data_IF_073244864725
#
_entry.id   IF_073244864725
#
_cell.length_a   1.000
_cell.length_b   1.000
_cell.length_c   1.000
_cell.angle_alpha   90.00
_cell.angle_beta   90.00
_cell.angle_gamma   90.00
#
_symmetry.space_group_name_H-M   'P 1'
#
loop_
_entity.id
_entity.type
_entity.pdbx_description
1 polymer ?
#
# COMPACT_ATOMS: atom_id res chain seq x y z
N UNK A 1 28.04 -24.21 -7.17
CA UNK A 1 28.24 -23.07 -6.15
C UNK A 1 27.47 -22.32 -5.90
N UNK A 2 26.24 -22.56 -5.28
CA UNK A 2 25.20 -22.06 -4.82
C UNK A 2 25.28 -21.38 -3.13
N UNK A 3 25.24 -19.67 -3.47
CA UNK A 3 25.28 -19.53 -2.29
C UNK A 3 23.89 -18.98 -2.54
N UNK A 4 23.19 -19.55 -1.34
CA UNK A 4 21.90 -19.24 -0.61
C UNK A 4 22.28 -17.78 -0.13
N UNK A 5 21.59 -16.97 -0.85
CA UNK A 5 21.18 -15.65 0.27
C UNK A 5 19.57 -15.96 0.96
N UNK A 6 20.76 -16.15 2.33
CA UNK A 6 20.04 -16.29 3.76
C UNK A 6 19.04 -15.00 4.26
N UNK A 7 17.85 -15.57 3.42
CA UNK A 7 16.67 -14.25 3.77
C UNK A 7 16.39 -14.52 5.28
N UNK A 8 16.94 -14.18 6.05
CA UNK A 8 16.54 -14.02 7.41
C UNK A 8 16.11 -12.88 7.83
N UNK A 9 14.27 -12.66 7.05
CA UNK A 9 13.58 -11.71 7.65
C UNK A 9 14.08 -11.66 9.20
N UNK A 10 14.73 -11.32 9.88
CA UNK A 10 14.62 -10.82 12.09
C UNK A 10 13.40 -10.05 12.00
N UNK A 11 12.37 -10.61 12.07
CA UNK A 11 11.44 -9.74 12.82
C UNK A 11 12.10 -10.98 14.21
N UNK A 12 12.33 -10.61 14.75
CA UNK A 12 12.29 -11.21 16.25
C UNK A 12 11.24 -10.71 16.62
N UNK A 13 9.69 -11.24 16.30
CA UNK A 13 8.35 -10.88 17.00
C UNK A 13 8.64 -12.28 17.97
N UNK A 14 9.31 -12.42 18.75
CA UNK A 14 9.18 -13.48 19.82
C UNK A 14 7.76 -12.97 20.42
N UNK A 15 6.58 -12.86 19.77
CA UNK A 15 5.69 -13.15 20.89
C UNK A 15 5.16 -13.96 22.40
N UNK A 16 5.31 -12.79 22.94
CA UNK A 16 5.07 -13.18 24.43
C UNK A 16 3.55 -13.12 24.29
N UNK A 17 3.19 -13.83 24.95
CA UNK A 17 1.45 -13.94 25.01
C UNK A 17 1.12 -13.21 26.69
N UNK A 18 1.83 -12.21 26.62
CA UNK A 18 1.68 -10.95 27.99
C UNK A 18 1.17 -10.05 27.35
N UNK A 19 -0.16 -10.09 27.27
CA UNK A 19 -1.00 -8.39 26.95
C UNK A 19 -0.56 -7.71 28.09
N UNK A 20 -0.14 -6.63 28.08
CA UNK A 20 -0.16 -5.46 29.23
C UNK A 20 -1.44 -5.02 29.65
N UNK A 21 -1.53 -5.61 30.63
CA UNK A 21 -2.78 -5.72 31.00
C UNK A 21 -3.51 -3.99 31.91
N UNK A 22 -4.53 -3.51 31.12
CA UNK A 22 -4.05 -2.74 31.01
C UNK A 22 -4.96 -1.69 32.53
N UNK A 23 -3.67 -1.15 32.87
CA UNK A 23 -4.48 -0.12 34.24
C UNK A 23 -4.37 0.96 34.07
N UNK A 24 -5.69 1.43 33.58
CA UNK A 24 -6.65 2.68 33.99
C UNK A 24 -5.81 3.69 33.67
N UNK A 25 -6.81 4.29 32.49
CA UNK A 25 -7.36 5.44 31.88
C UNK A 25 -7.22 6.82 32.18
N UNK A 26 -5.53 6.63 32.69
CA UNK A 26 -4.60 8.12 32.79
C UNK A 26 -4.02 8.61 31.74
N UNK A 27 -3.90 7.12 30.94
CA UNK A 27 -2.70 7.49 29.96
C UNK A 27 -3.15 8.01 28.61
N UNK A 28 -4.89 7.27 28.53
CA UNK A 28 -5.80 7.88 27.29
C UNK A 28 -6.35 9.48 27.56
N UNK A 29 -5.89 10.32 28.82
CA UNK A 29 -6.11 11.68 28.95
C UNK A 29 -4.99 12.60 28.14
N UNK A 30 -3.64 12.29 28.43
CA UNK A 30 -2.75 12.91 27.67
C UNK A 30 -2.51 13.24 25.68
N UNK A 31 -3.52 12.48 25.38
CA UNK A 31 -3.91 12.07 23.76
C UNK A 31 -4.84 12.50 23.40
N UNK A 32 -6.18 12.97 24.65
CA UNK A 32 -7.53 13.74 23.85
C UNK A 32 -7.01 15.17 23.84
N UNK A 33 -6.77 15.59 22.18
CA UNK A 33 -6.79 16.36 21.81
C UNK A 33 -8.36 17.06 21.48
N UNK A 34 -8.89 18.69 21.47
CA UNK A 34 -10.15 18.88 21.49
C UNK A 34 -11.00 17.86 20.09
N UNK A 35 -12.36 17.97 20.31
CA UNK A 35 -13.01 17.49 19.31
C UNK A 35 -13.46 18.17 18.37
N UNK A 36 -12.54 17.92 17.28
CA UNK A 36 -12.80 19.07 16.31
C UNK A 36 -13.72 18.32 14.98
N UNK A 37 -15.02 18.45 15.31
CA UNK A 37 -16.11 18.37 14.79
C UNK A 37 -16.94 19.27 14.40
N UNK A 38 -16.69 20.08 13.96
CA UNK A 38 -17.71 21.21 13.49
C UNK A 38 -17.69 22.02 12.25
N UNK A 39 -16.16 22.17 11.56
CA UNK A 39 -15.84 22.93 10.70
C UNK A 39 -15.66 22.67 9.26
N UNK A 40 -15.01 22.65 7.82
CA UNK A 40 -14.79 22.20 6.85
C UNK A 40 -12.89 22.28 7.10
N UNK A 41 -12.49 21.15 7.08
CA UNK A 41 -10.97 21.67 7.17
C UNK A 41 -10.67 21.88 5.45
N UNK A 42 -9.79 23.35 5.54
CA UNK A 42 -8.98 23.41 4.42
C UNK A 42 -8.65 22.34 3.79
N UNK A 43 -8.31 22.19 2.55
CA UNK A 43 -7.24 21.16 2.11
C UNK A 43 -5.73 21.31 2.17
N UNK A 44 -5.51 22.09 2.91
CA UNK A 44 -3.79 22.20 3.21
C UNK A 44 -3.52 21.11 4.54
N UNK A 45 -2.65 20.13 4.67
CA UNK A 45 -2.32 20.05 6.01
C UNK A 45 -3.03 19.29 6.48
N UNK A 46 -3.17 17.66 6.45
CA UNK A 46 -3.40 16.25 7.55
C UNK A 46 -2.23 17.16 9.09
N UNK A 47 -3.88 17.27 9.62
CA UNK A 47 -2.69 18.11 10.96
C UNK A 47 -1.76 17.23 11.31
N UNK A 48 -0.53 18.10 11.57
CA UNK A 48 1.11 17.06 12.04
C UNK A 48 0.77 15.63 12.85
N UNK A 49 1.78 14.84 12.17
CA UNK A 49 2.05 13.05 12.51
C UNK A 49 1.72 12.93 13.78
N UNK A 50 1.21 11.53 13.57
CA UNK A 50 0.56 10.70 14.52
C UNK A 50 -0.87 10.73 14.78
N UNK A 51 -1.29 9.38 13.35
CA UNK A 51 -2.87 9.14 13.35
C UNK A 51 -2.45 7.61 13.68
N UNK A 52 -3.88 7.34 13.96
CA UNK A 52 -3.71 5.63 14.37
C UNK A 52 -4.28 5.54 12.93
N UNK A 53 -3.89 3.94 12.92
CA UNK A 53 -4.15 3.57 11.61
C UNK A 53 -5.50 3.12 11.23
N UNK A 54 -6.17 3.21 11.86
CA UNK A 54 -8.13 3.72 11.63
C UNK A 54 -8.43 5.01 11.41
N UNK A 55 -7.65 5.74 12.04
CA UNK A 55 -8.25 7.22 12.01
C UNK A 55 -7.52 7.75 9.78
N UNK A 56 -6.44 6.75 10.08
CA UNK A 56 -5.99 6.93 8.21
C UNK A 56 -7.01 6.27 7.33
N UNK A 57 -7.43 4.98 7.83
CA UNK A 57 -8.18 4.09 6.96
C UNK A 57 -9.55 5.07 6.76
N UNK A 58 -10.18 5.59 7.90
CA UNK A 58 -11.47 6.56 7.71
C UNK A 58 -11.37 7.65 6.76
N UNK A 59 -10.15 8.31 6.55
CA UNK A 59 -9.93 9.75 5.99
C UNK A 59 -9.83 8.89 4.61
N UNK A 60 -9.39 7.84 3.96
CA UNK A 60 -9.34 7.30 2.88
C UNK A 60 -10.59 7.23 2.35
N UNK A 61 -11.60 6.40 3.80
CA UNK A 61 -12.73 5.89 3.24
C UNK A 61 -13.50 7.11 2.98
N UNK A 62 -13.59 8.19 3.86
CA UNK A 62 -14.48 9.68 3.68
C UNK A 62 -14.19 10.36 2.27
N UNK A 63 -12.91 10.11 1.87
CA UNK A 63 -12.75 10.79 0.95
C UNK A 63 -12.96 10.41 -0.46
N UNK A 64 -12.72 8.71 -0.60
CA UNK A 64 -13.21 7.96 -2.07
C UNK A 64 -14.45 8.05 -1.84
N UNK A 65 -15.35 8.92 -0.67
CA UNK A 65 -17.22 8.50 -1.10
C UNK A 65 -17.37 9.74 -1.26
N UNK A 66 -16.80 10.35 -1.31
CA UNK A 66 -17.20 12.27 -1.83
C UNK A 66 -17.74 12.22 -3.77
N UNK A 67 -18.42 12.99 -3.67
CA UNK A 67 -19.13 12.81 -4.99
C UNK A 67 -18.30 13.16 -6.02
N UNK A 68 -18.01 12.89 -7.31
CA UNK A 68 -17.13 12.96 -8.28
C UNK A 68 -17.08 14.53 -9.25
N UNK A 69 -17.66 15.28 -8.86
CA UNK A 69 -17.70 16.99 -8.78
C UNK A 69 -17.21 17.70 -8.54
N UNK A 70 -15.97 17.49 -7.92
CA UNK A 70 -15.17 18.30 -6.82
C UNK A 70 -13.42 17.64 -6.46
N UNK A 71 -13.26 17.30 -7.99
CA UNK A 71 -11.89 16.48 -8.28
C UNK A 71 -11.08 17.60 -9.06
N UNK A 72 -10.51 18.52 -9.48
CA UNK A 72 -9.60 18.88 -10.11
C UNK A 72 -8.36 17.77 -11.06
N UNK A 73 -8.56 17.25 -12.07
CA UNK A 73 -7.55 16.75 -12.63
C UNK A 73 -8.12 15.24 -13.36
N UNK A 74 -8.81 14.66 -12.68
CA UNK A 74 -10.17 13.76 -12.79
C UNK A 74 -9.84 12.98 -13.94
N UNK A 75 -11.02 14.73 -15.13
CA UNK A 75 -10.80 14.12 -16.06
C UNK A 75 -9.53 14.20 -17.45
N UNK A 76 -8.52 14.89 -16.96
CA UNK A 76 -7.60 14.90 -17.91
C UNK A 76 -6.75 13.57 -17.24
N UNK A 77 -6.81 12.99 -15.68
CA UNK A 77 -6.23 11.19 -15.89
C UNK A 77 -7.02 10.67 -16.59
N UNK A 78 -8.87 10.59 -16.62
CA UNK A 78 -9.21 9.80 -17.59
C UNK A 78 -8.64 9.78 -19.35
N UNK A 79 -8.39 10.98 -19.32
CA UNK A 79 -8.29 10.98 -20.67
C UNK A 79 -6.93 10.39 -21.08
N UNK A 80 -5.79 10.75 -20.63
CA UNK A 80 -4.31 10.07 -20.09
C UNK A 80 -4.26 8.91 -20.33
N UNK A 81 -4.99 8.48 -19.45
CA UNK A 81 -5.24 6.84 -18.98
C UNK A 81 -5.88 6.10 -20.23
N UNK A 82 -7.03 6.73 -21.07
CA UNK A 82 -7.83 5.67 -22.32
C UNK A 82 -7.15 6.27 -23.39
N UNK A 83 -6.13 7.44 -23.25
CA UNK A 83 -5.16 7.38 -24.40
C UNK A 83 -3.93 6.83 -24.39
N UNK A 84 -3.34 6.60 -23.27
CA UNK A 84 -2.53 5.54 -22.97
C UNK A 84 -2.88 4.17 -23.14
N UNK A 85 -4.02 3.78 -23.22
CA UNK A 85 -4.61 2.98 -23.70
C UNK A 85 -4.96 2.26 -25.46
N UNK A 86 -5.60 3.46 -26.09
CA UNK A 86 -5.96 3.52 -27.24
C UNK A 86 -4.38 3.37 -28.05
N UNK A 87 -3.68 4.11 -27.85
CA UNK A 87 -2.36 4.11 -28.79
C UNK A 87 -1.70 2.92 -28.64
N UNK A 88 -2.03 1.83 -28.10
CA UNK A 88 -0.84 0.68 -27.82
C UNK A 88 -0.96 -0.01 -29.06
N UNK A 89 -1.51 0.51 -30.47
CA UNK A 89 -1.15 -0.83 -31.42
C UNK A 89 0.40 -0.97 -31.92
N UNK A 90 1.19 0.21 -31.59
CA UNK A 90 2.28 0.51 -32.79
C UNK A 90 3.72 0.34 -31.40
N UNK A 91 3.76 0.54 -30.09
CA UNK A 91 4.85 0.87 -28.75
C UNK A 91 5.20 -0.90 -28.16
N UNK A 92 6.30 -1.23 -28.16
CA UNK A 92 6.61 -2.40 -27.23
C UNK A 92 6.99 -1.94 -26.02
N UNK A 93 6.96 -0.20 -25.25
CA UNK A 93 7.10 0.09 -24.26
C UNK A 93 5.51 0.43 -23.41
N UNK A 94 4.92 0.19 -22.32
CA UNK A 94 4.19 0.91 -21.68
C UNK A 94 4.63 2.33 -21.19
N UNK A 95 3.97 3.51 -21.07
CA UNK A 95 4.05 4.54 -20.31
C UNK A 95 5.00 3.93 -18.85
N UNK A 96 4.10 3.79 -18.15
CA UNK A 96 4.26 3.44 -16.74
C UNK A 96 5.74 2.44 -16.49
N UNK A 97 6.40 2.06 -17.95
CA UNK A 97 8.50 2.23 -17.67
C UNK A 97 8.98 3.13 -17.53
N UNK A 98 8.31 4.07 -17.94
CA UNK A 98 8.95 4.90 -18.19
C UNK A 98 9.06 6.01 -16.97
N UNK A 99 10.31 6.48 -16.07
CA UNK A 99 9.49 6.93 -14.83
C UNK A 99 8.98 8.18 -14.90
N UNK A 100 8.96 9.14 -15.29
CA UNK A 100 8.16 10.94 -15.62
C UNK A 100 6.89 10.10 -15.84
N UNK A 101 6.63 9.59 -16.24
CA UNK A 101 5.05 8.91 -16.61
C UNK A 101 4.73 7.92 -15.48
N UNK A 102 5.44 7.46 -14.44
CA UNK A 102 4.83 6.59 -13.38
C UNK A 102 4.99 7.66 -12.27
N UNK A 103 5.88 8.67 -12.12
CA UNK A 103 5.28 10.40 -11.37
C UNK A 103 4.60 10.91 -11.69
N UNK A 104 4.21 11.07 -12.78
CA UNK A 104 3.01 12.13 -13.31
C UNK A 104 1.77 10.85 -12.44
N UNK A 105 1.57 9.50 -12.54
CA UNK A 105 0.77 8.82 -12.23
C UNK A 105 0.56 9.03 -10.43
N UNK A 106 1.78 9.11 -9.61
CA UNK A 106 1.92 9.03 -8.51
C UNK A 106 1.32 10.23 -8.22
N UNK A 107 1.52 11.46 -8.97
CA UNK A 107 0.74 12.74 -8.25
C UNK A 107 -0.37 12.74 -8.52
N UNK A 108 -0.90 12.28 -9.66
CA UNK A 108 -2.32 12.10 -9.69
C UNK A 108 -2.75 11.26 -8.54
N UNK A 109 -2.54 10.08 -7.97
CA UNK A 109 -2.73 9.37 -7.08
C UNK A 109 -2.68 9.74 -5.69
N UNK A 110 -2.01 10.65 -5.24
CA UNK A 110 -1.58 11.41 -4.34
C UNK A 110 -2.54 12.40 -4.36
N UNK A 111 -3.18 13.01 -4.87
CA UNK A 111 -4.36 13.70 -4.94
C UNK A 111 -5.85 13.17 -4.53
N UNK A 112 -6.00 12.35 -5.31
CA UNK A 112 -6.99 11.00 -5.47
C UNK A 112 -7.18 10.54 -4.45
N UNK A 113 -6.30 9.74 -3.64
CA UNK A 113 -6.48 8.97 -2.81
C UNK A 113 -5.47 9.56 -0.94
N UNK A 114 -4.58 10.16 -1.50
CA UNK A 114 -3.72 10.50 -0.16
C UNK A 114 -3.87 12.00 0.27
N UNK A 115 -4.74 13.03 -0.34
CA UNK A 115 -4.84 14.14 0.03
C UNK A 115 -3.97 15.15 -0.25
N UNK A 116 -2.91 14.71 -1.48
CA UNK A 116 -1.62 15.40 -1.96
C UNK A 116 -0.51 15.14 -0.99
N UNK A 117 -0.83 14.53 -0.16
CA UNK A 117 0.36 14.41 1.25
C UNK A 117 1.31 13.61 0.95
N UNK A 118 2.01 13.07 0.17
CA UNK A 118 2.97 12.04 -0.26
C UNK A 118 3.71 13.18 -1.37
N UNK A 119 3.39 14.15 -1.43
CA UNK A 119 4.36 15.00 -2.95
C UNK A 119 5.57 15.52 -1.74
N UNK A 120 6.83 15.36 -2.45
CA UNK A 120 8.10 15.64 -1.74
C UNK A 120 8.57 14.83 -0.35
N UNK A 121 7.73 13.79 0.15
CA UNK A 121 7.81 12.68 0.83
C UNK A 121 8.34 11.47 0.20
N UNK A 122 7.86 11.20 -0.58
CA UNK A 122 8.22 10.14 -1.56
C UNK A 122 8.99 10.39 -2.58
N UNK A 123 10.17 9.40 -2.74
CA UNK A 123 11.04 9.02 -4.08
C UNK A 123 10.79 7.65 -4.90
N UNK A 124 10.52 7.88 -5.85
CA UNK A 124 10.40 6.84 -6.87
C UNK A 124 11.22 6.37 -7.56
N UNK A 125 11.06 4.99 -8.12
CA UNK A 125 12.28 4.57 -8.66
C UNK A 125 11.82 3.63 -9.44
N UNK A 126 12.54 3.07 -10.59
CA UNK A 126 12.82 1.43 -11.74
C UNK A 126 13.16 1.01 -11.16
N UNK A 127 13.68 -0.49 -11.25
CA UNK A 127 15.05 -1.03 -11.00
C UNK A 127 14.63 -2.29 -11.85
N UNK A 128 15.75 -2.57 -12.32
CA UNK A 128 15.24 -4.10 -13.08
C UNK A 128 15.29 -5.06 -12.01
N UNK A 129 14.70 -6.14 -12.78
CA UNK A 129 14.11 -7.57 -11.99
C UNK A 129 15.05 -8.34 -11.47
N UNK A 130 15.49 -8.52 -10.33
CA UNK A 130 16.22 -9.90 -9.99
C UNK A 130 15.55 -10.29 -8.87
N UNK A 131 14.59 -10.48 -8.74
CA UNK A 131 13.87 -11.21 -8.01
C UNK A 131 12.37 -11.20 -8.05
N UNK A 132 11.53 -12.00 -7.44
CA UNK A 132 10.06 -12.03 -7.72
C UNK A 132 9.26 -10.93 -6.87
N UNK A 133 9.70 -9.74 -6.74
CA UNK A 133 8.76 -9.01 -6.43
C UNK A 133 8.12 -7.70 -7.32
N UNK A 134 6.85 -7.12 -7.47
CA UNK A 134 6.97 -6.63 -8.13
C UNK A 134 7.36 -4.71 -7.71
N UNK A 135 7.01 -5.00 -6.27
CA UNK A 135 7.33 -3.31 -5.69
C UNK A 135 7.98 -3.56 -4.46
N UNK A 136 8.70 -2.23 -3.43
CA UNK A 136 8.82 -2.65 -2.51
C UNK A 136 9.04 -1.32 -2.25
N UNK A 137 8.52 -0.71 -0.65
CA UNK A 137 8.51 0.22 0.30
C UNK A 137 9.56 0.32 1.20
N UNK A 138 10.38 1.01 1.04
CA UNK A 138 11.92 1.60 1.62
C UNK A 138 11.52 2.22 2.68
N UNK A 139 12.03 3.29 3.93
CA UNK A 139 11.48 3.80 4.70
C UNK A 139 12.59 3.75 5.67
N UNK A 140 13.06 5.17 6.24
CA UNK A 140 14.04 5.29 7.33
C UNK A 140 13.65 4.26 8.70
N UNK A 141 12.31 4.59 8.89
CA UNK A 141 11.94 3.37 9.64
C UNK A 141 12.29 1.69 9.89
N UNK A 142 12.25 1.47 8.38
CA UNK A 142 12.98 0.29 8.15
C UNK A 142 14.33 -0.33 8.43
N UNK A 143 14.94 -1.55 8.27
CA UNK A 143 15.97 -1.57 8.50
C UNK A 143 17.00 -1.70 7.20
N UNK A 144 16.51 -1.12 5.88
CA UNK A 144 16.62 -1.20 4.74
C UNK A 144 17.14 0.45 4.31
N UNK A 145 17.82 1.28 5.19
CA UNK A 145 18.21 2.50 5.15
C UNK A 145 18.69 2.88 4.26
N UNK A 146 19.93 2.30 3.71
CA UNK A 146 20.96 3.01 2.86
C UNK A 146 20.53 3.77 1.17
N UNK A 147 19.18 3.68 1.24
CA UNK A 147 18.76 3.83 -0.57
C UNK A 147 18.19 4.84 -0.50
N UNK A 148 17.32 5.33 1.13
CA UNK A 148 16.10 6.51 0.92
C UNK A 148 16.95 7.79 0.67
N UNK A 149 16.61 8.53 -0.18
CA UNK A 149 17.32 9.77 -0.65
C UNK A 149 17.26 10.72 1.13
N UNK A 150 18.36 11.64 1.65
CA UNK A 150 17.89 12.45 3.21
C UNK A 150 16.84 13.56 2.47
N UNK A 151 16.49 14.09 1.56
CA UNK A 151 15.34 15.02 1.98
C UNK A 151 13.52 13.75 1.24
N UNK A 152 13.89 12.64 1.86
CA UNK A 152 12.80 12.24 1.90
C UNK A 152 12.57 10.89 3.11
N UNK A 153 10.90 10.81 2.70
CA UNK A 153 10.48 10.57 4.39
C UNK A 153 10.47 8.33 4.10
N UNK A 154 10.63 8.35 2.47
CA UNK A 154 10.19 7.15 1.99
C UNK A 154 10.89 7.52 0.36
N UNK A 155 11.48 5.96 0.12
CA UNK A 155 11.34 5.35 -1.38
C UNK A 155 10.66 4.15 -2.16
N UNK A 156 9.70 4.68 -3.08
CA UNK A 156 9.24 3.59 -3.60
C UNK A 156 9.62 2.95 -5.07
N UNK A 157 10.11 1.43 -4.78
CA UNK A 157 11.07 0.77 -5.63
C UNK A 157 9.57 -0.21 -6.57
N UNK A 158 9.50 -0.09 -7.51
CA UNK A 158 9.08 -0.42 -8.46
C UNK A 158 9.88 -1.43 -9.65
N UNK A 159 9.86 -2.58 -9.81
CA UNK A 159 10.33 -3.63 -10.54
C UNK A 159 9.94 -3.25 -11.76
N UNK A 160 10.59 -3.14 -13.26
CA UNK A 160 11.01 -3.17 -14.29
C UNK A 160 9.97 -4.33 -14.92
N UNK A 161 9.35 -4.74 -15.46
CA UNK A 161 8.37 -5.78 -16.00
C UNK A 161 8.25 -5.66 -17.54
N UNK A 162 9.40 -5.08 -17.87
CA UNK A 162 9.96 -5.37 -19.45
C UNK A 162 10.75 -6.58 -19.46
N UNK A 163 11.16 -6.79 -18.61
CA UNK A 163 12.36 -8.14 -18.57
C UNK A 163 11.34 -9.64 -18.19
N UNK A 164 10.53 -9.71 -17.97
CA UNK A 164 9.71 -10.44 -17.80
C UNK A 164 9.88 -11.65 -18.60
N UNK A 165 10.12 -12.95 -18.42
CA UNK A 165 9.76 -14.48 -19.31
C UNK A 165 8.88 -15.13 -18.69
N UNK A 166 7.59 -15.15 -19.84
CA UNK A 166 7.31 -14.41 -20.93
C UNK A 166 6.89 -13.22 -20.94
N UNK A 167 7.61 -11.97 -21.74
CA UNK A 167 6.54 -10.62 -21.53
C UNK A 167 5.21 -10.64 -21.55
N UNK A 168 4.64 -10.00 -20.41
CA UNK A 168 3.28 -10.01 -20.19
C UNK A 168 2.93 -8.87 -21.30
N UNK A 169 1.58 -8.97 -21.45
CA UNK A 169 0.30 -8.22 -22.66
C UNK A 169 0.47 -6.74 -22.00
N UNK A 170 0.61 -5.27 -22.64
CA UNK A 170 0.90 -4.62 -22.21
C UNK A 170 0.26 -4.23 -21.32
N UNK A 171 -1.40 -4.46 -21.41
CA UNK A 171 -2.34 -3.86 -20.85
C UNK A 171 -2.49 -4.18 -19.57
N UNK A 172 -1.58 -5.80 -19.32
CA UNK A 172 -0.97 -6.23 -18.09
C UNK A 172 -0.37 -5.83 -16.88
N UNK A 173 0.67 -5.21 -17.74
CA UNK A 173 2.04 -4.94 -17.31
C UNK A 173 1.49 -3.32 -16.95
N UNK A 174 0.84 -2.24 -17.72
CA UNK A 174 0.19 -1.55 -17.04
C UNK A 174 -0.44 -1.17 -16.02
N UNK A 175 -1.52 -2.33 -15.77
CA UNK A 175 -2.39 -2.32 -14.46
C UNK A 175 -1.40 -2.88 -13.43
N UNK A 176 -0.51 -3.62 -13.63
CA UNK A 176 0.23 -4.22 -12.38
C UNK A 176 1.36 -3.26 -12.17
N UNK A 177 2.41 -2.14 -12.88
CA UNK A 177 1.97 -1.18 -12.25
C UNK A 177 1.57 -0.12 -11.79
N UNK A 178 0.57 0.25 -11.96
CA UNK A 178 -0.23 1.36 -11.71
C UNK A 178 -0.98 0.52 -9.96
N UNK A 179 -0.94 -0.58 -10.07
CA UNK A 179 -1.59 -1.42 -8.63
C UNK A 179 -0.33 -1.23 -7.96
N UNK A 180 0.70 -1.91 -8.37
CA UNK A 180 2.13 -1.92 -7.48
C UNK A 180 2.28 -0.19 -6.88
N UNK A 181 1.95 0.44 -7.24
CA UNK A 181 2.55 2.28 -7.39
C UNK A 181 1.54 2.77 -6.44
N UNK A 182 0.15 1.84 -6.27
CA UNK A 182 -0.89 2.51 -5.31
C UNK A 182 -0.74 1.52 -4.13
N UNK A 183 -0.34 0.65 -4.07
CA UNK A 183 0.11 -0.30 -3.10
C UNK A 183 1.27 0.33 -2.27
N UNK A 184 2.42 0.76 -2.86
CA UNK A 184 3.42 1.10 -2.53
C UNK A 184 2.77 2.76 -1.49
N UNK A 185 2.34 3.26 -2.38
CA UNK A 185 2.18 4.51 -1.67
C UNK A 185 0.77 4.55 -0.23
N UNK A 186 0.08 3.48 -0.43
CA UNK A 186 -0.63 3.38 0.65
C UNK A 186 0.30 2.81 1.67
N UNK A 187 1.69 2.08 1.41
CA UNK A 187 2.35 1.91 2.83
C UNK A 187 2.99 3.07 3.01
N UNK A 188 3.26 3.69 2.22
CA UNK A 188 3.94 5.33 2.29
C UNK A 188 3.18 6.16 3.11
N UNK A 189 1.84 5.71 2.92
CA UNK A 189 1.14 6.66 3.76
C UNK A 189 0.82 6.30 5.52
N UNK A 190 0.55 4.57 5.13
CA UNK A 190 0.94 4.94 6.66
C UNK A 190 2.29 4.59 7.40
N UNK A 191 3.53 4.63 6.77
CA UNK A 191 4.35 5.07 7.54
C UNK A 191 4.77 6.28 7.44
N UNK A 192 4.27 7.48 7.05
CA UNK A 192 4.56 8.88 7.40
C UNK A 192 3.86 9.42 8.00
N UNK A 193 2.55 8.84 8.13
CA UNK A 193 1.44 9.42 8.85
C UNK A 193 0.66 8.84 10.42
N UNK A 194 1.13 7.06 10.18
CA UNK A 194 1.09 6.77 11.06
C UNK A 194 2.12 6.51 12.47
N UNK A 195 1.15 6.76 13.59
CA UNK A 195 2.06 7.02 15.05
C UNK A 195 2.16 5.66 16.03
N UNK A 196 3.73 5.90 16.06
CA UNK A 196 4.66 5.00 16.60
C UNK A 196 5.49 5.95 17.52
N UNK A 197 4.78 6.71 18.36
CA UNK A 197 5.52 7.17 19.48
C UNK A 197 5.57 6.58 20.97
N UNK A 198 4.98 5.70 21.19
CA UNK A 198 5.09 4.63 21.93
C UNK A 198 4.81 2.92 21.65
N UNK A 199 5.20 2.31 22.65
CA UNK A 199 5.23 0.96 22.43
C UNK A 199 3.95 0.32 21.83
N UNK A 200 2.84 0.71 22.59
CA UNK A 200 1.36 0.88 22.18
C UNK A 200 1.13 0.73 21.18
N UNK A 201 1.37 2.17 20.84
CA UNK A 201 1.28 3.23 18.89
C UNK A 201 2.05 2.35 17.78
N UNK A 202 2.89 1.60 18.40
CA UNK A 202 3.95 0.49 17.33
C UNK A 202 3.18 -0.63 17.60
N UNK A 203 2.99 -1.48 18.63
CA UNK A 203 2.29 -2.59 18.56
C UNK A 203 0.88 -2.92 17.65
N UNK A 204 -0.01 -1.55 17.89
CA UNK A 204 -0.88 -0.98 16.81
C UNK A 204 -1.03 -1.32 15.72
N UNK A 205 0.12 -0.38 15.44
CA UNK A 205 0.70 0.22 13.71
C UNK A 205 0.80 -1.51 13.36
N UNK A 206 1.75 -2.42 14.02
CA UNK A 206 2.14 -3.70 13.38
C UNK A 206 1.24 -4.87 13.52
N UNK A 207 0.05 -4.30 14.40
CA UNK A 207 -1.15 -5.48 14.40
C UNK A 207 -2.05 -5.17 13.16
N UNK A 208 -2.19 -3.94 13.04
CA UNK A 208 -3.01 -2.97 12.01
C UNK A 208 -2.78 -2.97 10.54
N UNK A 209 -1.78 -2.16 10.23
CA UNK A 209 -1.22 -2.11 9.26
C UNK A 209 -0.06 -3.24 9.18
N UNK A 210 0.95 -3.22 9.66
CA UNK A 210 1.82 -4.68 9.55
C UNK A 210 2.81 -4.61 7.90
N UNK A 211 2.38 -5.79 7.46
CA UNK A 211 3.00 -5.92 6.35
C UNK A 211 1.46 -5.50 5.51
N UNK A 212 0.41 -6.30 5.80
CA UNK A 212 -0.84 -6.21 5.00
C UNK A 212 -1.66 -6.02 6.02
N UNK A 213 -2.22 -5.76 7.08
CA UNK A 213 -3.12 -6.15 8.39
C UNK A 213 -4.42 -5.37 7.98
N UNK A 214 -5.60 -5.69 8.68
CA UNK A 214 -6.38 -5.46 8.34
C UNK A 214 -6.50 -3.72 7.81
N UNK A 215 -6.64 -2.63 8.85
CA UNK A 215 -6.36 -1.20 8.76
C UNK A 215 -5.76 -1.13 7.06
N UNK A 216 -5.10 -1.82 6.53
CA UNK A 216 -4.37 -1.87 5.66
C UNK A 216 -5.35 -2.30 4.65
N UNK A 217 -5.87 -3.73 4.20
CA UNK A 217 -6.71 -4.57 3.82
C UNK A 217 -7.94 -3.75 3.22
N UNK A 218 -8.56 -2.64 4.48
CA UNK A 218 -9.71 -1.65 4.14
C UNK A 218 -9.09 -0.06 3.72
N UNK A 219 -8.16 0.05 3.96
CA UNK A 219 -8.01 1.22 3.01
C UNK A 219 -7.69 0.69 1.34
N UNK A 220 -7.28 -0.09 1.49
CA UNK A 220 -6.67 -0.91 -0.09
C UNK A 220 -8.03 -1.30 -0.84
N UNK A 221 -9.09 -1.83 -0.10
CA UNK A 221 -10.76 -2.20 -0.60
C UNK A 221 -11.71 -0.44 -1.39
N UNK A 222 -11.35 0.56 -0.61
CA UNK A 222 -11.57 2.13 -0.53
C UNK A 222 -11.14 2.18 -1.51
N UNK A 223 -9.37 2.20 -2.02
CA UNK A 223 -9.05 2.76 -3.05
C UNK A 223 -9.38 1.82 -4.48
N UNK A 224 -9.25 0.78 -4.02
CA UNK A 224 -9.86 -0.34 -5.67
C UNK A 224 -11.00 0.04 -5.79
N UNK A 225 -12.18 0.34 -4.96
CA UNK A 225 -13.43 0.39 -5.21
C UNK A 225 -13.30 2.06 -5.56
N UNK A 226 -12.42 2.90 -5.63
CA UNK A 226 -12.78 4.33 -5.77
C UNK A 226 -12.15 4.06 -7.33
N UNK A 227 -11.34 3.30 -7.51
CA UNK A 227 -10.19 3.37 -8.88
C UNK A 227 -11.46 2.99 -9.83
N UNK A 228 -12.08 2.41 -9.53
CA UNK A 228 -13.28 1.85 -10.81
C UNK A 228 -14.06 3.20 -10.95
N UNK A 229 -14.49 3.74 -9.92
CA UNK A 229 -15.32 5.21 -10.45
C UNK A 229 -14.44 6.21 -10.87
N UNK A 230 -13.68 6.10 -10.21
CA UNK A 230 -12.63 7.52 -10.60
C UNK A 230 -11.70 7.51 -11.98
N UNK A 231 -10.95 5.88 -12.57
CA UNK A 231 -10.35 5.65 -13.83
C UNK A 231 -11.09 5.11 -14.26
N UNK A 232 -12.24 4.74 -14.01
CA UNK A 232 -12.97 3.73 -15.08
C UNK A 232 -12.86 2.54 -15.37
N UNK A 233 -11.61 2.31 -14.48
CA UNK A 233 -11.71 0.33 -13.96
C UNK A 233 -10.79 0.54 -13.02
N UNK A 234 -11.13 -0.78 -12.14
CA UNK A 234 -10.96 -1.61 -10.96
C UNK A 234 -9.25 -1.51 -11.26
N UNK A 235 -8.11 -1.12 -10.57
CA UNK A 235 -7.35 -1.19 -10.20
C UNK A 235 -6.90 -1.91 -9.01
N UNK A 236 -6.27 -3.45 -9.44
CA UNK A 236 -6.07 -4.27 -8.11
C UNK A 236 -4.73 -4.09 -7.44
N UNK A 237 -4.93 -3.71 -5.75
CA UNK A 237 -3.88 -3.42 -4.92
C UNK A 237 -3.08 -4.84 -4.92
N UNK A 238 -3.54 -6.42 -5.31
CA UNK A 238 -2.78 -6.99 -5.04
C UNK A 238 -3.17 -7.80 -3.35
N UNK A 239 -4.44 -7.13 -2.97
CA UNK A 239 -4.52 -7.64 -1.28
C UNK A 239 -4.84 -9.04 -1.44
N UNK A 240 -5.01 -9.77 -2.42
CA UNK A 240 -5.67 -11.59 -2.03
C UNK A 240 -3.88 -11.80 -1.97
N UNK A 241 -2.70 -11.35 -2.82
CA UNK A 241 -1.96 -12.00 -2.89
C UNK A 241 -1.09 -11.51 -1.27
N UNK A 242 -1.23 -10.17 -0.59
CA UNK A 242 -0.86 -9.60 0.07
C UNK A 242 -1.19 -10.39 1.53
N UNK A 243 -2.28 -10.74 1.57
CA UNK A 243 -2.79 -11.52 2.56
C UNK A 243 -2.33 -12.62 2.60
N UNK A 244 -2.14 -13.53 1.63
CA UNK A 244 -1.61 -14.57 1.44
C UNK A 244 -0.28 -14.75 1.91
N UNK A 245 0.75 -13.76 1.33
CA UNK A 245 2.00 -13.89 1.92
C UNK A 245 1.84 -13.07 3.67
N UNK A 246 1.22 -12.50 4.35
CA UNK A 246 1.14 -12.60 5.52
C UNK A 246 0.70 -13.58 6.68
N UNK A 247 0.27 -14.88 5.76
CA UNK A 247 -0.04 -15.87 6.31
C UNK A 247 1.73 -16.98 6.29
N UNK A 248 2.19 -16.81 5.08
CA UNK A 248 3.76 -16.79 5.14
C UNK A 248 4.47 -16.98 6.04
N UNK A 249 4.24 -15.38 5.89
CA UNK A 249 5.65 -14.59 6.77
C UNK A 249 5.14 -15.18 8.37
N UNK A 250 4.18 -15.26 8.64
CA UNK A 250 3.16 -15.80 9.97
C UNK A 250 3.36 -16.95 10.42
N UNK A 251 3.97 -17.93 9.40
CA UNK A 251 3.86 -19.67 9.13
C UNK A 251 2.73 -19.92 9.64
N UNK A 252 1.86 -19.57 9.23
CA UNK A 252 0.12 -19.84 9.93
C UNK A 252 -0.74 -19.46 9.35
N UNK A 253 -1.93 -20.18 8.39
CA UNK A 253 -2.72 -19.95 7.71
C UNK A 253 -3.87 -19.80 8.40
N UNK A 254 -5.13 -18.89 9.21
CA UNK A 254 -5.84 -19.62 9.65
C UNK A 254 -6.74 -20.05 9.22
N UNK A 255 -7.62 -20.87 10.47
CA UNK A 255 -8.66 -21.45 10.14
C UNK A 255 -9.90 -21.22 9.27
N UNK A 256 -10.46 -21.63 8.20
CA UNK A 256 -11.70 -21.09 7.88
C UNK A 256 -12.44 -20.49 8.54
N UNK A 257 -13.37 -19.73 8.45
CA UNK A 257 -14.36 -19.08 9.27
C UNK A 257 -14.02 -17.69 9.96
N UNK A 258 -12.40 -18.20 11.13
CA UNK A 258 -11.74 -17.45 12.01
C UNK A 258 -12.10 -16.04 11.21
N UNK A 259 -11.64 -15.59 10.22
CA UNK A 259 -11.44 -14.63 10.03
C UNK A 259 -12.47 -14.15 8.45
N UNK A 260 -13.23 -12.84 8.94
CA UNK A 260 -14.26 -12.42 8.21
C UNK A 260 -14.03 -11.46 6.73
N UNK A 261 -13.38 -12.85 5.82
CA UNK A 261 -12.96 -12.54 4.61
C UNK A 261 -14.05 -11.64 3.41
N UNK A 262 -15.05 -12.18 3.91
CA UNK A 262 -16.30 -11.76 2.73
C UNK A 262 -16.22 -9.88 3.45
N UNK A 263 -16.14 -9.49 3.98
CA UNK A 263 -15.74 -8.19 4.27
C UNK A 263 -14.89 -7.26 3.35
N UNK A 264 -14.29 -8.34 3.34
CA UNK A 264 -13.02 -7.69 1.92
C UNK A 264 -13.61 -8.21 0.80
N UNK A 265 -14.26 -8.96 0.55
CA UNK A 265 -14.85 -9.07 -0.67
C UNK A 265 -13.72 -10.31 -1.20
N UNK A 266 -13.45 -11.16 -0.40
CA UNK A 266 -12.57 -12.56 -0.65
C UNK A 266 -12.85 -13.37 -0.34
N UNK A 267 -12.50 -14.74 -0.97
CA UNK A 267 -12.93 -15.88 -0.23
C UNK A 267 -12.06 -16.83 0.26
N UNK A 268 -11.85 -17.96 1.37
CA UNK A 268 -11.19 -18.48 2.20
C UNK A 268 -10.04 -19.27 0.33
N UNK A 269 -11.24 -19.61 -0.22
CA UNK A 269 -10.02 -20.66 -1.37
C UNK A 269 -9.79 -19.74 -2.08
N UNK A 270 -9.91 -18.61 -2.76
CA UNK A 270 -8.73 -17.36 -3.23
C UNK A 270 -7.96 -16.97 -2.66
N UNK A 271 -7.63 -16.87 -0.85
CA UNK A 271 -6.31 -16.56 -0.39
C UNK A 271 -5.95 -17.96 -0.37
N UNK A 272 -6.37 -19.44 -0.28
CA UNK A 272 -5.29 -20.37 -0.24
C UNK A 272 -4.42 -20.41 -1.14
N UNK A 273 -5.43 -20.54 -2.36
CA UNK A 273 -4.84 -20.41 -3.72
C UNK A 273 -3.85 -19.88 -3.91
N UNK A 274 -3.48 -18.33 -3.57
CA UNK A 274 -2.32 -17.78 -3.61
C UNK A 274 -1.21 -17.83 -2.82
N UNK A 275 -1.93 -18.74 -1.23
CA UNK A 275 -0.89 -19.07 -0.79
C UNK A 275 -0.07 -20.15 -0.76
N UNK A 276 -0.94 -21.52 -1.43
CA UNK A 276 0.05 -22.44 -1.57
C UNK A 276 0.80 -22.25 -2.83
N UNK A 277 0.41 -21.29 -4.31
CA UNK A 277 1.38 -20.70 -5.36
C UNK A 277 2.47 -20.09 -4.71
N UNK A 278 2.72 -19.14 -3.24
CA UNK A 278 3.74 -18.48 -2.73
C UNK A 278 4.75 -19.38 -2.38
N UNK A 279 4.12 -20.24 -1.69
CA UNK A 279 4.93 -21.78 -0.73
C UNK A 279 5.54 -22.52 -1.56
N UNK A 280 4.89 -22.67 -3.26
CA UNK A 280 5.84 -23.17 -4.29
C UNK A 280 6.65 -22.51 -5.04
N UNK A 281 6.83 -21.14 -5.11
CA UNK A 281 7.57 -20.26 -5.06
C UNK A 281 8.64 -19.96 -4.51
N UNK A 282 8.17 -19.96 -3.18
CA UNK A 282 9.76 -19.95 -2.37
C UNK A 282 10.59 -20.76 -1.69
N UNK A 283 9.80 -22.54 -1.79
CA UNK A 283 10.62 -23.59 -1.60
C UNK A 283 10.81 -24.36 -2.31
N UNK A 284 10.93 -23.98 -3.68
CA UNK A 284 11.74 -24.36 -4.24
C UNK A 284 13.15 -23.46 -4.91
#
# INVERSE_FOLDING_TARGET
MAEMYDHTIHSRNTFHNGLPTPDSELENNKHRRPSLYATPVPHSNIAMLCHTPDELVQAIQQFTKQDDTVIPGLEAMQEHYSLAFQNQQNDHRCPAEDLDQLSFYFNIFDRLFFFSSLQNLCAIRLKSIEGHHAGQLDSHRSNWRTEVPPTHACLITISDLTTTKPPLPYQKRMKKYLGTLLHEMLHAYFEVYGCMCTEVCTWRYNTLVGIHGSSWQDAALAIENATCRLVGERIDLGRVDSLAMNWIAAKSMPVEGTLDLASWGMTYAEVRTAYDYYVELYHK
#
